data_IF_460510353881
#
_entry.id   IF_460510353881
#
_cell.length_a   1.000
_cell.length_b   1.000
_cell.length_c   1.000
_cell.angle_alpha   90.00
_cell.angle_beta   90.00
_cell.angle_gamma   90.00
#
_symmetry.space_group_name_H-M   'P 1'
#
loop_
_entity.id
_entity.type
_entity.pdbx_description
1 polymer ?
#
# COMPACT_ATOMS: atom_id res chain seq x y z
N UNK A 1 4.73 -12.11 3.89
CA UNK A 1 4.74 -13.40 2.47
C UNK A 1 4.31 -12.74 1.20
N UNK A 2 5.48 -12.72 0.07
CA UNK A 2 4.85 -12.35 -0.99
C UNK A 2 3.43 -13.27 -1.90
N UNK A 3 2.14 -12.36 -2.01
CA UNK A 3 1.66 -13.29 -2.53
C UNK A 3 1.45 -13.37 -4.26
N UNK A 4 2.22 -11.94 -4.77
CA UNK A 4 2.18 -12.28 -6.42
C UNK A 4 3.35 -12.21 -6.60
N UNK A 5 3.66 -13.56 -6.66
CA UNK A 5 4.94 -14.32 -6.56
C UNK A 5 5.12 -13.84 -8.29
N UNK A 6 4.34 -13.73 -8.98
CA UNK A 6 4.65 -13.16 -10.81
C UNK A 6 5.05 -12.31 -11.01
N UNK A 7 4.93 -11.22 -10.27
CA UNK A 7 5.03 -9.70 -10.31
C UNK A 7 5.64 -9.50 -9.43
N UNK A 8 6.54 -10.32 -8.43
CA UNK A 8 7.40 -9.54 -7.26
C UNK A 8 7.26 -8.48 -6.64
N UNK A 9 6.08 -8.09 -6.60
CA UNK A 9 5.23 -6.77 -5.76
C UNK A 9 3.82 -7.13 -5.29
N UNK A 10 3.85 -7.18 -4.29
CA UNK A 10 2.45 -6.71 -3.14
C UNK A 10 1.93 -5.64 -2.61
N UNK A 11 0.96 -4.73 -3.31
CA UNK A 11 0.57 -3.64 -2.60
C UNK A 11 -0.80 -3.49 -1.88
N UNK A 12 -0.85 -3.09 -0.16
CA UNK A 12 -2.12 -2.76 0.27
C UNK A 12 -2.00 -1.62 1.11
N UNK A 13 -3.06 -1.11 1.41
CA UNK A 13 -3.42 0.48 2.46
C UNK A 13 -4.02 -0.08 3.39
N UNK A 14 -3.27 -0.91 4.72
CA UNK A 14 -3.78 -1.17 6.05
C UNK A 14 -4.68 -0.32 6.67
N UNK A 15 -3.73 0.93 6.36
CA UNK A 15 -4.09 2.03 7.59
C UNK A 15 -4.56 3.52 6.81
N UNK A 16 -4.66 4.50 7.66
CA UNK A 16 -4.54 6.26 7.20
C UNK A 16 -4.05 6.84 8.59
N UNK A 17 -3.27 7.79 8.33
CA UNK A 17 -2.97 8.73 9.59
C UNK A 17 -3.89 9.92 9.16
N UNK A 18 -4.14 10.61 10.05
CA UNK A 18 -4.42 12.08 9.77
C UNK A 18 -3.00 12.94 10.84
N UNK A 19 -2.73 13.39 10.31
CA UNK A 19 -1.68 14.34 10.51
C UNK A 19 -1.64 15.11 11.00
N UNK A 20 -2.05 15.79 12.07
CA UNK A 20 -2.35 17.73 12.77
C UNK A 20 -1.05 18.24 12.39
N UNK A 21 -1.71 19.80 11.54
CA UNK A 21 -0.53 20.65 11.31
C UNK A 21 -1.09 21.43 12.88
N UNK A 22 -0.19 21.90 12.53
CA UNK A 22 -0.02 23.48 13.41
C UNK A 22 -1.13 24.20 13.16
N UNK A 23 -2.08 24.46 14.09
CA UNK A 23 -3.34 25.64 13.25
C UNK A 23 -4.40 25.05 12.24
N UNK A 24 -5.18 24.12 12.71
CA UNK A 24 -6.49 23.31 11.76
C UNK A 24 -6.18 22.75 10.42
N UNK A 25 -4.94 22.40 10.28
CA UNK A 25 -4.04 22.25 8.88
C UNK A 25 -4.06 20.93 8.87
N UNK A 26 -4.96 20.12 9.42
CA UNK A 26 -4.81 18.07 9.50
C UNK A 26 -4.53 17.84 8.25
N UNK A 27 -3.70 17.11 7.76
CA UNK A 27 -4.25 16.32 6.40
C UNK A 27 -4.34 14.81 6.52
N UNK A 28 -5.18 13.62 5.96
CA UNK A 28 -4.67 12.36 5.52
C UNK A 28 -3.74 11.72 5.14
N UNK A 29 -3.15 11.16 5.15
CA UNK A 29 -1.90 10.02 4.32
C UNK A 29 -2.54 8.55 4.48
N UNK A 30 -2.89 8.26 3.55
CA UNK A 30 -2.42 6.84 3.04
C UNK A 30 -1.59 5.86 3.15
N UNK A 31 -1.40 5.07 4.59
CA UNK A 31 -0.02 4.07 4.85
C UNK A 31 -0.17 3.17 3.82
N UNK A 32 0.82 3.22 2.85
CA UNK A 32 0.77 1.97 1.79
C UNK A 32 2.13 1.10 1.92
N UNK A 33 1.55 -0.29 2.32
CA UNK A 33 2.78 -1.38 2.21
C UNK A 33 2.92 -2.03 1.07
N UNK A 34 4.37 -1.75 0.93
CA UNK A 34 4.80 -2.67 0.07
C UNK A 34 5.71 -3.51 0.21
N UNK A 35 5.21 -4.74 -0.58
CA UNK A 35 6.39 -5.91 -0.27
C UNK A 35 6.82 -6.32 -1.54
N UNK A 36 8.04 -6.63 -1.93
CA UNK A 36 8.73 -6.32 -2.85
C UNK A 36 10.13 -7.51 -3.26
N UNK A 37 9.69 -8.25 -4.57
CA UNK A 37 10.97 -8.91 -4.67
C UNK A 37 12.28 -7.68 -5.82
N UNK A 38 11.42 -7.12 -6.64
CA UNK A 38 12.10 -6.15 -7.47
C UNK A 38 12.89 -5.43 -7.30
N UNK A 39 14.45 -5.74 -7.77
CA UNK A 39 15.66 -4.98 -7.64
C UNK A 39 16.13 -3.59 -7.41
N UNK A 40 14.80 -2.94 -8.12
CA UNK A 40 14.66 -1.45 -7.79
C UNK A 40 14.42 -1.12 -6.67
N UNK A 41 14.05 -1.29 -5.70
CA UNK A 41 13.49 -1.36 -4.32
C UNK A 41 15.09 -1.68 -3.23
N UNK A 42 16.11 -2.95 -3.64
CA UNK A 42 17.17 -3.54 -3.04
C UNK A 42 18.18 -2.71 -2.90
N UNK A 43 18.52 -2.21 -2.01
CA UNK A 43 20.27 -1.94 -2.12
C UNK A 43 21.40 -3.33 -1.94
N UNK A 44 22.26 -2.62 -2.21
CA UNK A 44 23.67 -3.47 -2.53
C UNK A 44 24.00 -4.60 -1.32
N UNK A 45 23.17 -4.91 -0.28
CA UNK A 45 22.91 -5.76 0.92
C UNK A 45 22.17 -6.83 1.05
N UNK A 46 21.47 -6.97 -0.15
CA UNK A 46 20.44 -7.88 -0.19
C UNK A 46 20.54 -8.45 -1.71
N UNK A 47 20.34 -9.76 -1.14
CA UNK A 47 20.60 -10.58 -2.09
C UNK A 47 19.24 -10.42 -3.43
N UNK A 48 19.27 -11.24 -4.72
CA UNK A 48 18.22 -11.41 -5.49
C UNK A 48 17.05 -11.75 -4.91
N UNK A 49 17.17 -12.98 -4.53
CA UNK A 49 15.50 -13.57 -3.36
C UNK A 49 15.27 -13.05 -2.08
N UNK A 50 15.80 -12.08 -1.63
CA UNK A 50 15.24 -11.44 -0.60
C UNK A 50 14.05 -10.65 -1.08
N UNK A 51 13.17 -10.88 -0.42
CA UNK A 51 12.32 -9.82 0.26
C UNK A 51 11.63 -8.74 1.20
N UNK A 52 11.92 -7.54 0.48
CA UNK A 52 12.00 -6.24 1.14
C UNK A 52 10.18 -5.31 1.72
N UNK A 53 10.36 -4.89 2.31
CA UNK A 53 8.95 -4.70 2.80
C UNK A 53 9.27 -3.36 3.53
N UNK A 54 8.70 -2.31 3.21
CA UNK A 54 8.44 -0.65 3.79
C UNK A 54 7.33 0.18 3.57
N UNK A 55 7.07 0.73 4.24
CA UNK A 55 5.41 1.78 4.34
C UNK A 55 6.15 2.97 3.42
N UNK A 56 5.44 3.52 2.40
CA UNK A 56 5.25 4.85 2.21
C UNK A 56 3.61 5.57 2.59
N UNK A 57 3.89 6.47 2.67
CA UNK A 57 3.11 7.94 3.23
C UNK A 57 2.40 8.42 1.83
N UNK A 58 1.11 8.65 1.63
CA UNK A 58 0.42 9.01 0.24
C UNK A 58 -0.48 10.00 0.53
N UNK A 59 -0.49 11.36 0.41
CA UNK A 59 -1.92 12.37 0.23
C UNK A 59 -2.96 11.78 -0.72
N UNK A 60 -4.41 11.69 -0.77
CA UNK A 60 -5.31 11.88 -1.93
C UNK A 60 -4.64 12.34 -3.11
N UNK A 61 -4.01 13.38 -3.00
CA UNK A 61 -4.19 13.92 -4.36
C UNK A 61 -2.56 13.27 -5.51
N UNK A 62 -1.69 12.95 -4.06
CA UNK A 62 -0.74 12.06 -4.99
C UNK A 62 -1.09 10.69 -5.50
N UNK A 63 -2.42 9.87 -5.13
CA UNK A 63 -2.66 8.41 -5.32
C UNK A 63 -3.59 8.95 -6.44
N UNK A 64 -4.16 10.12 -6.13
CA UNK A 64 -5.17 10.41 -7.92
C UNK A 64 -4.45 10.80 -9.13
N UNK A 65 -3.71 11.28 -8.59
CA UNK A 65 -2.10 12.20 -9.66
C UNK A 65 -1.65 10.86 -10.49
N UNK A 66 -1.60 9.81 -9.57
CA UNK A 66 -0.65 8.30 -9.84
C UNK A 66 -2.13 7.55 -10.87
N UNK A 67 -3.02 7.72 -10.64
CA UNK A 67 -4.22 6.76 -11.11
C UNK A 67 -4.31 6.99 -12.28
N UNK A 68 -4.22 8.33 -12.18
CA UNK A 68 -4.42 9.09 -13.54
C UNK A 68 -3.57 9.18 -14.92
N UNK A 69 -2.24 9.41 -14.59
CA UNK A 69 -1.13 8.82 -15.19
C UNK A 69 -1.17 7.21 -15.62
N UNK A 70 -1.38 6.02 -14.99
CA UNK A 70 -1.54 5.08 -15.29
C UNK A 70 -3.05 5.00 -16.37
N UNK A 71 -3.79 5.35 -15.80
CA UNK A 71 -5.77 5.27 -16.54
C UNK A 71 -4.92 5.69 -17.95
N UNK A 72 -4.28 7.36 -18.23
CA UNK A 72 -3.84 7.57 -19.87
C UNK A 72 -2.89 6.62 -20.42
N UNK A 73 -1.74 5.81 -19.92
CA UNK A 73 -0.90 5.62 -20.64
C UNK A 73 -1.34 3.88 -20.66
N UNK A 74 -2.07 3.44 -19.89
CA UNK A 74 -2.58 1.62 -19.58
C UNK A 74 -4.23 1.39 -19.87
N UNK A 75 -4.38 2.07 -20.89
CA UNK A 75 -5.85 1.87 -20.69
C UNK A 75 -6.59 0.63 -21.31
N UNK A 76 -5.95 -0.12 -21.24
CA UNK A 76 -6.37 -1.40 -21.35
C UNK A 76 -6.51 -2.74 -19.73
N UNK A 77 -5.50 -1.53 -18.89
CA UNK A 77 -5.79 -1.61 -17.17
C UNK A 77 -7.25 -1.88 -16.74
N UNK A 78 -7.75 -2.88 -16.57
CA UNK A 78 -9.33 -3.15 -15.41
C UNK A 78 -9.03 -2.45 -14.32
N UNK A 79 -8.62 -0.84 -14.21
CA UNK A 79 -8.35 -0.10 -12.91
C UNK A 79 -10.01 -0.11 -12.12
N UNK A 80 -10.09 -0.53 -10.89
CA UNK A 80 -10.98 0.20 -10.21
C UNK A 80 -11.60 1.92 -10.54
N UNK A 81 -12.69 2.41 -10.54
CA UNK A 81 -13.69 3.69 -10.41
C UNK A 81 -12.67 4.11 -9.47
N UNK A 82 -12.08 5.71 -9.72
CA UNK A 82 -11.32 6.00 -8.22
C UNK A 82 -12.52 6.88 -7.16
N UNK A 83 -12.61 7.12 -6.33
CA UNK A 83 -13.48 7.53 -5.25
C UNK A 83 -13.48 9.15 -5.58
N UNK A 84 -14.95 9.59 -5.39
CA UNK A 84 -15.39 10.89 -5.87
C UNK A 84 -14.60 11.96 -4.70
N UNK A 85 -14.63 13.22 -5.22
CA UNK A 85 -14.24 14.38 -4.52
C UNK A 85 -15.11 14.70 -3.97
N UNK A 86 -15.48 14.26 -2.62
CA UNK A 86 -16.61 14.81 -1.87
C UNK A 86 -15.74 16.21 -1.25
N UNK A 87 -16.53 17.58 -0.98
CA UNK A 87 -16.46 18.55 -0.07
C UNK A 87 -15.38 18.58 1.31
N UNK A 88 -16.64 17.82 2.02
CA UNK A 88 -16.59 17.15 3.20
C UNK A 88 -15.97 15.93 3.34
N UNK A 89 -15.00 15.41 3.72
CA UNK A 89 -14.36 14.22 4.40
C UNK A 89 -14.38 14.01 5.62
N UNK A 90 -15.29 12.70 6.04
CA UNK A 90 -15.52 12.61 7.66
C UNK A 90 -14.53 10.77 7.38
N UNK A 91 -14.80 10.85 8.59
CA UNK A 91 -13.93 9.56 8.84
C UNK A 91 -14.32 8.66 8.31
N UNK A 92 -15.95 7.78 7.94
CA UNK A 92 -16.45 6.95 7.10
C UNK A 92 -15.73 7.17 5.45
N UNK A 93 -15.85 8.29 4.93
CA UNK A 93 -15.51 9.06 3.64
C UNK A 93 -13.53 8.55 3.47
N UNK A 94 -13.10 8.58 4.49
CA UNK A 94 -11.68 8.05 4.60
C UNK A 94 -11.45 6.58 5.14
N UNK A 95 -12.55 5.83 5.42
CA UNK A 95 -12.18 3.96 5.57
C UNK A 95 -12.35 3.82 4.04
N UNK A 96 -13.69 4.14 3.26
CA UNK A 96 -14.40 3.81 2.04
C UNK A 96 -13.16 4.28 1.24
N UNK A 97 -12.31 5.31 0.78
CA UNK A 97 -11.22 5.90 0.41
C UNK A 97 -10.40 4.59 0.07
N UNK A 98 -9.57 4.83 1.47
CA UNK A 98 -8.68 3.51 1.43
C UNK A 98 -9.09 2.35 1.39
N UNK A 99 -10.24 1.36 1.13
CA UNK A 99 -10.48 0.50 0.60
C UNK A 99 -10.38 0.83 -0.80
N UNK A 100 -11.15 1.44 -1.29
CA UNK A 100 -10.90 1.53 -2.95
C UNK A 100 -9.45 2.00 -3.58
N UNK A 101 -8.71 3.01 -2.90
CA UNK A 101 -6.92 2.66 -2.62
C UNK A 101 -6.06 1.56 -3.02
N UNK A 102 -6.77 0.55 -1.51
CA UNK A 102 -5.99 -0.72 -1.67
C UNK A 102 -6.40 -1.54 -2.92
N UNK A 103 -7.84 -1.75 -3.20
CA UNK A 103 -8.00 -2.42 -4.49
C UNK A 103 -7.63 -1.73 -6.02
N UNK A 104 -7.59 -0.93 -5.55
CA UNK A 104 -6.35 -0.17 -6.79
C UNK A 104 -5.10 -0.56 -7.26
N UNK A 105 -4.51 -0.43 -5.61
CA UNK A 105 -3.01 -1.11 -5.45
C UNK A 105 -3.11 -2.12 -5.84
N UNK A 106 -3.72 -3.11 -4.98
CA UNK A 106 -3.86 -4.50 -5.37
C UNK A 106 -4.35 -5.01 -7.08
N UNK A 107 -4.86 -4.06 -7.64
CA UNK A 107 -4.88 -4.11 -8.74
C UNK A 107 -3.50 -4.47 -9.96
N UNK A 108 -3.05 -2.94 -9.27
CA UNK A 108 -1.58 -2.53 -10.42
C UNK A 108 -0.88 -3.79 -9.67
N UNK A 109 -0.83 -4.31 -8.12
CA UNK A 109 0.02 -5.03 -8.09
C UNK A 109 0.35 -6.33 -8.57
N UNK A 110 -1.06 -6.93 -9.53
CA UNK A 110 -1.30 -8.35 -10.32
C UNK A 110 -0.76 -8.15 -11.56
N UNK A 111 -0.82 -7.00 -12.18
CA UNK A 111 -0.40 -7.30 -13.54
C UNK A 111 1.37 -6.43 -13.93
N UNK A 112 1.94 -7.32 -14.46
CA UNK A 112 3.19 -7.65 -14.49
C UNK A 112 3.88 -5.97 -15.36
N UNK A 113 2.87 -5.62 -15.87
CA UNK A 113 3.59 -4.47 -16.71
C UNK A 113 2.74 -2.89 -15.60
N UNK A 114 1.95 -2.90 -14.90
CA UNK A 114 1.81 -1.73 -14.18
C UNK A 114 2.36 -1.89 -13.05
N UNK A 115 3.43 -3.04 -12.59
CA UNK A 115 4.23 -3.04 -11.60
C UNK A 115 5.55 -3.26 -11.59
N UNK A 116 5.45 -3.13 -12.90
CA UNK A 116 7.00 -2.38 -13.20
C UNK A 116 7.30 -1.29 -13.78
N UNK A 117 5.97 -0.60 -14.13
CA UNK A 117 5.43 1.06 -14.52
C UNK A 117 6.62 1.96 -13.99
N UNK A 118 6.93 3.09 -14.90
CA UNK A 118 8.19 3.93 -14.23
C UNK A 118 7.08 4.84 -13.12
N UNK A 119 5.73 5.40 -13.37
CA UNK A 119 4.95 5.71 -12.75
C UNK A 119 4.92 5.34 -11.07
N UNK A 120 4.79 3.73 -11.29
CA UNK A 120 4.87 3.09 -9.73
C UNK A 120 5.68 2.87 -8.99
N UNK A 121 6.92 2.99 -9.68
CA UNK A 121 8.65 3.01 -9.09
C UNK A 121 8.50 4.69 -8.68
N UNK A 122 8.18 5.31 -9.23
CA UNK A 122 8.39 7.16 -8.79
C UNK A 122 7.33 7.71 -7.86
N UNK A 123 6.02 6.70 -7.90
CA UNK A 123 5.22 6.85 -6.88
C UNK A 123 5.78 5.85 -5.54
N UNK A 124 6.26 5.33 -5.80
CA UNK A 124 6.46 4.57 -4.35
C UNK A 124 7.83 5.05 -4.07
N UNK A 125 8.83 6.06 -4.68
CA UNK A 125 9.63 6.77 -4.29
C UNK A 125 10.86 6.61 -4.58
N UNK A 126 11.37 5.18 -5.84
CA UNK A 126 12.79 5.04 -6.00
C UNK A 126 13.33 5.66 -7.21
N UNK A 127 12.72 7.28 -7.52
CA UNK A 127 13.29 8.38 -7.60
C UNK A 127 13.38 9.49 -7.08
N UNK A 128 14.31 9.62 -6.40
CA UNK A 128 14.45 10.58 -5.40
C UNK A 128 14.19 12.32 -5.40
N UNK A 129 12.67 12.30 -5.10
CA UNK A 129 12.17 13.43 -4.88
C UNK A 129 12.37 14.35 -4.25
N UNK A 130 13.13 15.33 -3.91
CA UNK A 130 13.55 16.19 -3.51
C UNK A 130 13.08 16.27 -2.12
N UNK A 131 14.10 16.19 -1.49
CA UNK A 131 13.58 16.63 0.38
C UNK A 131 13.22 18.00 0.17
N UNK A 132 12.06 18.05 -0.19
CA UNK A 132 11.42 20.07 0.91
C UNK A 132 11.19 19.25 2.08
N UNK A 133 11.93 20.48 2.75
CA UNK A 133 12.09 20.05 4.19
C UNK A 133 10.57 20.74 4.26
N UNK A 134 9.59 20.44 4.25
CA UNK A 134 8.84 20.15 5.58
C UNK A 134 8.94 19.38 6.78
N UNK A 135 9.28 19.89 7.67
CA UNK A 135 9.59 20.18 8.91
C UNK A 135 8.40 18.61 9.43
N UNK A 136 9.77 16.99 9.11
CA UNK A 136 9.13 16.28 10.12
C UNK A 136 11.18 15.53 10.15
N UNK A 137 11.78 15.63 10.93
CA UNK A 137 13.49 15.40 10.96
C UNK A 137 12.56 14.04 11.66
N UNK A 138 12.40 13.03 11.13
CA UNK A 138 11.75 11.78 11.46
C UNK A 138 12.81 10.76 10.04
N UNK A 139 14.24 11.17 9.70
CA UNK A 139 14.11 10.26 8.52
C UNK A 139 15.79 9.99 9.36
N UNK A 140 15.47 8.75 10.25
CA UNK A 140 16.23 7.93 11.14
C UNK A 140 16.25 6.94 11.17
N UNK A 141 17.11 5.73 10.42
CA UNK A 141 16.62 4.27 10.25
C UNK A 141 15.62 3.64 10.98
N UNK A 142 14.46 2.83 10.03
CA UNK A 142 14.16 1.65 9.94
C UNK A 142 13.93 0.79 9.36
N UNK A 143 14.94 -0.16 8.73
CA UNK A 143 15.13 -1.20 8.79
C UNK A 143 14.81 -2.14 10.17
N UNK A 144 14.84 -1.30 11.10
CA UNK A 144 14.27 -1.87 12.57
C UNK A 144 13.03 -1.64 13.14
N UNK A 145 11.76 -0.56 13.00
CA UNK A 145 10.77 -0.21 13.21
C UNK A 145 9.85 -1.10 12.09
N UNK A 146 10.16 -1.56 11.23
CA UNK A 146 9.18 -3.05 10.77
C UNK A 146 9.24 -4.07 11.69
N UNK A 147 9.89 -4.21 13.06
CA UNK A 147 9.44 -5.64 13.68
C UNK A 147 8.30 -5.42 14.21
N UNK A 148 7.70 -3.93 14.78
CA UNK A 148 6.46 -3.72 15.97
C UNK A 148 5.39 -3.16 14.90
N UNK A 149 5.40 -2.60 13.73
CA UNK A 149 4.11 -2.29 13.12
C UNK A 149 4.00 -4.08 12.07
N UNK A 150 5.04 -4.70 11.58
CA UNK A 150 4.69 -5.89 11.08
C UNK A 150 4.14 -7.27 11.77
N UNK A 151 4.48 -6.66 13.50
CA UNK A 151 4.24 -7.28 14.57
C UNK A 151 2.73 -7.09 14.72
N UNK A 152 1.56 -6.44 14.69
CA UNK A 152 0.61 -6.28 14.39
C UNK A 152 -0.11 -6.46 13.02
N UNK A 153 0.23 -6.52 11.84
CA UNK A 153 -0.30 -7.40 10.95
C UNK A 153 -0.16 -8.60 10.86
N UNK A 154 0.54 -9.40 11.54
CA UNK A 154 0.64 -10.46 11.57
C UNK A 154 -0.50 -11.36 12.67
N UNK A 155 -0.44 -10.58 13.67
CA UNK A 155 -1.71 -10.92 14.73
C UNK A 155 -3.03 -10.49 14.28
N UNK A 156 -3.36 -9.84 12.98
CA UNK A 156 -4.67 -10.09 12.59
C UNK A 156 -5.17 -11.56 11.57
N UNK A 157 -4.07 -12.25 10.96
CA UNK A 157 -4.31 -13.55 10.59
C UNK A 157 -4.10 -14.36 11.43
N UNK A 158 -4.13 -14.44 12.60
CA UNK A 158 -4.04 -15.33 13.91
C UNK A 158 -5.37 -15.29 14.60
N UNK A 159 -6.46 -14.93 14.71
CA UNK A 159 -7.84 -15.15 14.75
C UNK A 159 -8.37 -15.71 13.82
N UNK A 160 -8.69 -17.17 14.20
CA UNK A 160 -9.58 -18.01 14.16
C UNK A 160 -10.92 -17.79 12.45
N UNK A 161 -10.24 -18.83 11.72
CA UNK A 161 -10.28 -20.82 12.31
C UNK A 161 -10.85 -21.24 13.20
N UNK A 162 -12.16 -20.88 12.86
CA UNK A 162 -12.83 -22.07 12.96
C UNK A 162 -14.64 -22.13 12.30
N UNK A 163 -14.70 -22.72 11.57
CA UNK A 163 -16.23 -23.43 10.70
C UNK A 163 -15.77 -24.51 9.79
N UNK A 164 -15.34 -25.82 10.48
CA UNK A 164 -15.16 -27.00 9.51
C UNK A 164 -14.90 -27.95 10.59
N UNK A 165 -15.83 -28.26 11.52
CA UNK A 165 -15.78 -30.00 11.16
C UNK A 165 -18.02 -30.00 11.79
N UNK A 166 -18.78 -29.91 10.90
CA UNK A 166 -19.63 -30.39 10.85
C UNK A 166 -19.91 -31.79 10.36
N UNK A 167 -19.88 -32.91 11.84
CA UNK A 167 -20.21 -34.18 11.41
C UNK A 167 -21.84 -34.92 10.84
N UNK A 168 -21.13 -35.49 9.95
CA UNK A 168 -22.34 -36.36 9.49
C UNK A 168 -22.33 -37.79 10.13
N UNK A 169 -23.41 -38.01 10.71
CA UNK A 169 -24.13 -39.32 10.49
C UNK A 169 -24.65 -39.66 9.76
N UNK A 170 -24.11 -40.80 8.95
CA UNK A 170 -24.96 -41.87 8.20
C UNK A 170 -25.91 -42.69 9.84
N UNK A 171 -27.19 -42.75 9.50
CA UNK A 171 -27.89 -44.01 9.72
C UNK A 171 -28.17 -44.49 8.75
N UNK A 172 -28.18 -46.32 9.30
CA UNK A 172 -29.02 -47.33 8.79
C UNK A 172 -29.95 -47.32 9.21
#
# INVERSE_FOLDING_TARGET
RLQNAHTGLDLTVPQHQEVRGKMMSGHVEYQILVVTRLAAFKSAKHKPEDVVQFLVSKKYSEIEEFYQKLSSRYAAASLPPLPRKVLFVGESDIRERRAVFNDILRCVSKDAELAGSPELLEFLGTRGSALRPSACAQCFCSLEASARLVRQVASLTSLAGWWAEGDLPLRD
#
